data_IF_830618583750
#
_entry.id   IF_830618583750
#
_cell.length_a   1.000
_cell.length_b   1.000
_cell.length_c   1.000
_cell.angle_alpha   90.00
_cell.angle_beta   90.00
_cell.angle_gamma   90.00
#
_symmetry.space_group_name_H-M   'P 1'
#
loop_
_entity.id
_entity.type
_entity.pdbx_description
1 polymer ?
#
# COMPACT_ATOMS: atom_id res chain seq x y z
N UNK A 1 -1.00 -14.03 -19.40
CA UNK A 1 -0.59 -12.57 -18.80
C UNK A 1 -2.48 -12.07 -18.34
N UNK A 2 -2.73 -11.55 -17.83
CA UNK A 2 -3.99 -10.73 -17.37
C UNK A 2 -3.76 -9.48 -18.01
N UNK A 3 -3.86 -8.91 -19.34
CA UNK A 3 -3.78 -8.35 -19.83
C UNK A 3 -4.97 -6.85 -19.30
N UNK A 4 -4.22 -5.85 -18.41
CA UNK A 4 -5.20 -4.74 -18.25
C UNK A 4 -4.71 -4.07 -16.74
N UNK A 5 -4.88 -2.73 -16.79
CA UNK A 5 -4.83 -1.64 -15.82
C UNK A 5 -4.81 -2.55 -14.33
N UNK A 6 -5.76 -3.30 -14.25
CA UNK A 6 -5.83 -3.92 -12.93
C UNK A 6 -5.24 -4.47 -12.07
N UNK A 7 -3.38 -4.53 -12.84
CA UNK A 7 -2.74 -5.14 -12.20
C UNK A 7 -1.84 -4.27 -11.05
N UNK A 8 -2.30 -3.00 -11.00
CA UNK A 8 -1.62 -1.83 -10.34
C UNK A 8 -2.84 -2.00 -9.06
N UNK A 9 -3.90 -2.52 -9.05
CA UNK A 9 -4.92 -2.55 -8.24
C UNK A 9 -4.14 -3.54 -7.02
N UNK A 10 -4.49 -3.24 -5.51
CA UNK A 10 -4.05 -4.28 -4.94
C UNK A 10 -5.22 -4.83 -4.39
N UNK A 11 -5.66 -5.98 -3.77
CA UNK A 11 -6.62 -7.03 -3.46
C UNK A 11 -8.49 -6.13 -3.17
N UNK A 12 -8.07 -5.16 -2.68
CA UNK A 12 -9.00 -4.38 -2.27
C UNK A 12 -9.69 -3.95 -3.11
N UNK A 13 -8.82 -2.98 -4.60
CA UNK A 13 -9.42 -2.61 -5.81
C UNK A 13 -10.06 -3.67 -6.39
N UNK A 14 -9.32 -4.50 -6.41
CA UNK A 14 -9.22 -5.98 -7.59
C UNK A 14 -10.71 -6.32 -7.13
N UNK A 15 -11.32 -6.74 -5.85
CA UNK A 15 -12.60 -6.90 -5.34
C UNK A 15 -13.79 -5.54 -5.53
N UNK A 16 -13.44 -4.66 -5.87
CA UNK A 16 -14.35 -3.40 -6.30
C UNK A 16 -14.26 -4.27 -7.93
N UNK A 17 -13.32 -3.81 -8.59
CA UNK A 17 -13.93 -4.71 -9.88
C UNK A 17 -14.35 -5.49 -10.70
N UNK A 18 -14.38 -6.86 -9.65
CA UNK A 18 -14.93 -7.71 -9.63
C UNK A 18 -16.80 -7.42 -9.41
N UNK A 19 -16.74 -6.78 -8.53
CA UNK A 19 -18.18 -6.57 -8.09
C UNK A 19 -18.96 -6.04 -9.03
N UNK A 20 -18.00 -4.40 -9.35
CA UNK A 20 -18.26 -3.52 -10.73
C UNK A 20 -18.54 -4.31 -12.15
N UNK A 21 -17.60 -5.14 -12.63
CA UNK A 21 -17.64 -5.89 -13.68
C UNK A 21 -18.96 -7.39 -14.10
N UNK A 22 -18.35 -7.59 -13.22
CA UNK A 22 -18.84 -9.00 -13.14
C UNK A 22 -20.10 -9.62 -12.14
N UNK A 23 -20.58 -8.87 -11.45
CA UNK A 23 -21.53 -8.31 -9.97
C UNK A 23 -21.44 -9.42 -9.12
N UNK A 24 -19.99 -10.13 -8.98
CA UNK A 24 -19.12 -11.22 -8.19
C UNK A 24 -19.22 -10.82 -6.44
N UNK A 25 -20.30 -11.21 -5.78
CA UNK A 25 -20.09 -11.46 -4.80
C UNK A 25 -19.15 -12.18 -3.96
N UNK A 26 -18.09 -11.68 -3.48
CA UNK A 26 -16.65 -11.64 -3.72
C UNK A 26 -16.31 -11.30 -2.31
N UNK A 27 -15.78 -11.97 -1.38
CA UNK A 27 -14.84 -11.57 -0.19
C UNK A 27 -13.87 -10.31 -0.40
N UNK A 28 -13.53 -9.79 0.22
CA UNK A 28 -11.88 -9.31 0.04
C UNK A 28 -10.88 -10.35 0.38
N UNK A 29 -11.15 -11.35 1.20
CA UNK A 29 -10.36 -12.67 1.68
C UNK A 29 -10.18 -13.65 0.65
N UNK A 30 -11.05 -14.02 -0.16
CA UNK A 30 -11.25 -15.04 -1.41
C UNK A 30 -10.68 -14.17 -2.42
N UNK A 31 -10.65 -13.20 -2.76
CA UNK A 31 -10.23 -12.60 -3.87
C UNK A 31 -8.29 -12.48 -3.32
N UNK A 32 -7.91 -12.33 -1.77
CA UNK A 32 -7.30 -12.06 -1.67
C UNK A 32 -6.41 -13.58 -1.86
N UNK A 33 -6.90 -14.75 -1.50
CA UNK A 33 -6.42 -16.39 -2.03
C UNK A 33 -6.50 -16.85 -3.34
N UNK A 34 -7.03 -16.29 -4.13
CA UNK A 34 -7.19 -16.18 -5.86
C UNK A 34 -5.97 -15.61 -6.55
N UNK A 35 -5.42 -14.16 -5.38
CA UNK A 35 -4.19 -13.50 -5.84
C UNK A 35 -3.04 -14.08 -5.88
N UNK A 36 -2.85 -15.18 -4.40
CA UNK A 36 -2.25 -15.70 -4.09
C UNK A 36 -1.80 -16.99 -4.88
N UNK A 37 -2.95 -17.65 -4.92
CA UNK A 37 -2.53 -18.66 -6.19
C UNK A 37 -2.43 -18.31 -7.45
N UNK A 38 -2.78 -17.36 -8.11
CA UNK A 38 -2.24 -16.48 -9.71
C UNK A 38 -0.69 -15.99 -9.53
N UNK A 39 -0.23 -16.22 -8.03
CA UNK A 39 0.87 -15.28 -8.13
C UNK A 39 1.27 -13.93 -8.81
N UNK A 40 0.09 -13.07 -8.47
CA UNK A 40 -0.15 -11.46 -8.49
C UNK A 40 -0.32 -10.41 -7.64
N UNK A 41 0.48 -11.12 -5.83
CA UNK A 41 0.31 -10.36 -5.65
C UNK A 41 1.70 -9.35 -5.29
N UNK A 42 1.72 -8.35 -5.15
CA UNK A 42 2.81 -6.72 -5.15
C UNK A 42 3.55 -7.31 -3.87
N UNK A 43 5.00 -7.36 -3.77
CA UNK A 43 5.68 -7.47 -2.51
C UNK A 43 5.15 -6.80 -1.24
N UNK A 44 5.10 -7.46 -0.18
CA UNK A 44 4.68 -6.42 1.29
C UNK A 44 5.05 -4.63 1.00
N UNK A 45 5.22 -3.89 1.13
CA UNK A 45 5.65 -2.78 1.22
C UNK A 45 6.85 -2.64 2.37
N UNK A 46 7.57 -2.67 1.78
CA UNK A 46 9.32 -2.24 2.51
C UNK A 46 9.14 -0.64 3.15
N UNK A 47 8.90 -0.52 4.66
CA UNK A 47 8.87 0.97 5.32
C UNK A 47 10.52 1.26 5.05
N UNK A 48 10.78 2.44 4.49
CA UNK A 48 11.82 3.38 4.55
C UNK A 48 12.15 3.86 5.91
N UNK A 49 13.27 3.50 6.65
CA UNK A 49 13.29 4.51 7.87
C UNK A 49 14.12 5.63 7.07
N UNK A 50 13.17 6.67 7.25
CA UNK A 50 13.38 8.39 6.84
C UNK A 50 14.46 8.88 8.25
N UNK A 51 15.48 9.48 7.76
CA UNK A 51 16.53 9.34 8.32
C UNK A 51 15.83 10.95 9.89
N UNK A 52 16.61 10.94 11.18
CA UNK A 52 16.26 11.58 11.97
C UNK A 52 16.33 12.81 11.57
N UNK A 53 14.67 13.20 11.71
CA UNK A 53 14.42 14.60 11.20
C UNK A 53 14.46 15.42 13.35
N UNK A 54 16.02 15.73 13.10
CA UNK A 54 16.05 16.74 14.10
C UNK A 54 15.75 18.26 13.82
N UNK A 55 14.57 18.31 14.72
CA UNK A 55 13.71 19.62 14.69
C UNK A 55 14.99 20.54 15.37
N UNK A 56 15.39 21.58 14.98
CA UNK A 56 16.15 22.85 15.90
C UNK A 56 15.58 23.07 17.23
N UNK A 57 16.69 22.84 18.55
CA UNK A 57 16.49 22.96 19.82
C UNK A 57 16.39 23.96 19.59
N UNK A 58 15.77 25.29 20.85
CA UNK A 58 15.74 26.43 20.63
C UNK A 58 17.11 26.44 21.76
N UNK A 59 18.18 26.57 22.17
CA UNK A 59 19.37 26.95 23.13
C UNK A 59 18.98 28.29 23.71
N UNK A 60 19.48 28.11 24.91
CA UNK A 60 19.45 29.64 25.89
C UNK A 60 21.02 30.14 25.74
N UNK A 61 21.08 31.52 24.68
CA UNK A 61 22.42 31.87 24.46
C UNK A 61 22.70 32.44 26.24
N UNK A 62 23.58 32.15 26.81
CA UNK A 62 24.04 32.80 28.36
C UNK A 62 25.07 33.38 27.99
N UNK A 63 25.76 33.74 26.85
CA UNK A 63 27.04 34.97 26.94
C UNK A 63 26.34 36.36 27.06
N UNK A 64 26.63 37.06 27.46
CA UNK A 64 26.53 38.61 27.58
C UNK A 64 27.88 39.36 27.29
N UNK A 65 27.87 40.35 26.66
CA UNK A 65 28.80 41.15 25.57
C UNK A 65 29.96 41.71 25.93
#
# INVERSE_FOLDING_TARGET
>A
MIAGKENTYGCRKLAVCLRRRYNLVISNKKVYRLCKDLDILAPQRRIKVKHPRRLAINRNITASD
#
